data_IF_447326116545
#
_entry.id   IF_447326116545
#
_cell.length_a   1.000
_cell.length_b   1.000
_cell.length_c   1.000
_cell.angle_alpha   90.00
_cell.angle_beta   90.00
_cell.angle_gamma   90.00
#
_symmetry.space_group_name_H-M   'P 1'
#
loop_
_entity.id
_entity.type
_entity.pdbx_description
1 polymer ?
#
# COMPACT_ATOMS: atom_id res chain seq x y z
N UNK A 1 -56.94 21.58 -44.54
CA UNK A 1 -55.49 21.22 -44.86
C UNK A 1 -55.63 19.61 -43.80
N UNK A 2 -55.25 18.87 -44.52
CA UNK A 2 -55.22 17.72 -44.14
C UNK A 2 -53.22 17.53 -44.37
N UNK A 3 -52.87 16.42 -43.70
CA UNK A 3 -52.59 15.14 -42.77
C UNK A 3 -51.74 14.88 -41.99
N UNK A 4 -51.80 13.80 -40.47
CA UNK A 4 -51.91 12.72 -39.96
C UNK A 4 -50.59 12.52 -40.54
N UNK A 5 -49.55 11.58 -39.56
CA UNK A 5 -49.07 10.33 -39.80
C UNK A 5 -48.70 10.26 -38.11
N UNK A 6 -49.83 9.11 -37.30
CA UNK A 6 -49.89 7.72 -37.55
C UNK A 6 -48.04 6.66 -37.45
N UNK A 7 -48.13 6.43 -35.93
CA UNK A 7 -47.80 4.76 -35.94
C UNK A 7 -46.42 4.59 -36.32
N UNK A 8 -45.47 3.77 -35.01
CA UNK A 8 -45.71 2.35 -34.83
C UNK A 8 -45.27 1.81 -33.75
N UNK A 9 -45.26 0.81 -32.42
CA UNK A 9 -44.95 0.07 -31.59
C UNK A 9 -44.70 -1.39 -32.70
N UNK A 10 -43.31 -1.66 -31.94
CA UNK A 10 -43.27 -3.11 -32.35
C UNK A 10 -42.63 -3.76 -30.95
N UNK A 11 -43.45 -4.83 -30.72
CA UNK A 11 -43.09 -6.57 -30.30
C UNK A 11 -41.90 -6.75 -29.83
N UNK A 12 -41.73 -6.98 -28.57
CA UNK A 12 -41.06 -7.96 -28.15
C UNK A 12 -40.96 -9.07 -28.80
N UNK A 13 -40.31 -10.18 -29.05
CA UNK A 13 -39.52 -11.54 -29.24
C UNK A 13 -39.04 -12.09 -27.68
N UNK A 14 -40.40 -13.32 -26.79
CA UNK A 14 -39.94 -14.12 -25.90
C UNK A 14 -38.81 -15.00 -26.53
N UNK A 15 -37.92 -15.28 -25.29
CA UNK A 15 -37.16 -16.49 -25.77
C UNK A 15 -36.82 -17.90 -26.31
N UNK A 16 -35.85 -18.79 -26.71
CA UNK A 16 -36.26 -19.90 -25.94
C UNK A 16 -35.20 -20.70 -25.05
N UNK A 17 -35.99 -21.23 -24.48
CA UNK A 17 -35.65 -22.68 -23.68
C UNK A 17 -35.44 -23.41 -23.97
N UNK A 18 -34.28 -24.11 -23.39
CA UNK A 18 -34.25 -25.47 -24.04
C UNK A 18 -32.46 -26.14 -24.13
N UNK A 19 -31.59 -26.53 -23.50
CA UNK A 19 -31.67 -27.65 -22.82
C UNK A 19 -29.87 -28.91 -23.17
N UNK A 20 -29.95 -28.95 -21.90
CA UNK A 20 -29.10 -30.44 -22.06
C UNK A 20 -27.79 -30.45 -22.32
N UNK A 21 -27.25 -31.15 -21.41
CA UNK A 21 -25.56 -31.43 -21.31
C UNK A 21 -24.41 -31.11 -20.69
N UNK A 22 -24.01 -31.55 -20.00
CA UNK A 22 -23.24 -32.94 -19.25
C UNK A 22 -22.62 -33.18 -18.19
N UNK A 23 -23.24 -33.98 -17.55
CA UNK A 23 -22.69 -34.30 -16.33
C UNK A 23 -21.22 -35.10 -16.58
N UNK A 24 -19.55 -34.77 -16.14
CA UNK A 24 -19.01 -35.65 -15.95
C UNK A 24 -18.04 -35.62 -14.71
N UNK A 25 -18.89 -36.55 -13.63
CA UNK A 25 -18.21 -37.04 -12.07
C UNK A 25 -17.41 -37.90 -12.94
N UNK A 26 -15.96 -37.86 -12.77
CA UNK A 26 -15.08 -39.13 -12.56
C UNK A 26 -15.02 -39.26 -11.31
N UNK A 27 -15.76 -40.04 -10.66
CA UNK A 27 -15.26 -41.12 -10.13
C UNK A 27 -14.35 -41.90 -10.59
N UNK A 28 -13.14 -41.87 -9.17
CA UNK A 28 -12.14 -43.43 -9.67
C UNK A 28 -12.08 -43.76 -7.93
N UNK A 29 -12.28 -44.54 -7.25
CA UNK A 29 -12.19 -45.29 -5.72
C UNK A 29 -10.52 -46.10 -5.89
N UNK A 30 -10.77 -46.07 -4.45
CA UNK A 30 -9.76 -46.82 -4.07
C UNK A 30 -9.11 -48.27 -4.44
N UNK A 31 -8.18 -48.93 -4.76
CA UNK A 31 -8.04 -50.26 -4.43
C UNK A 31 -6.87 -50.14 -3.39
N UNK A 32 -6.89 -50.81 -1.72
CA UNK A 32 -6.03 -51.15 -1.24
C UNK A 32 -5.47 -52.74 -1.85
N UNK A 33 -4.37 -53.49 -1.63
CA UNK A 33 -3.72 -54.29 -1.32
C UNK A 33 -2.14 -54.56 -0.51
N UNK A 34 -2.75 -54.31 0.66
CA UNK A 34 -1.38 -54.60 1.26
C UNK A 34 -0.69 -56.19 1.42
N UNK A 35 0.84 -56.33 1.68
CA UNK A 35 1.28 -57.48 1.30
C UNK A 35 2.77 -56.76 2.19
N UNK A 36 2.97 -57.38 3.61
CA UNK A 36 3.87 -57.20 4.71
C UNK A 36 4.61 -58.30 4.08
N UNK A 37 6.40 -57.95 4.38
CA UNK A 37 7.49 -58.97 4.30
C UNK A 37 8.19 -57.81 5.19
N UNK A 38 8.65 -58.36 6.20
CA UNK A 38 9.62 -57.14 7.34
C UNK A 38 11.13 -57.57 6.77
N UNK A 39 12.10 -56.93 6.73
CA UNK A 39 13.70 -57.00 7.04
C UNK A 39 13.67 -55.87 7.96
N UNK A 40 14.14 -56.26 9.08
CA UNK A 40 14.99 -55.55 10.04
C UNK A 40 16.23 -55.47 9.44
N UNK A 41 16.62 -54.47 9.84
CA UNK A 41 18.59 -54.14 9.88
C UNK A 41 19.03 -52.48 10.83
N UNK A 42 19.26 -52.97 11.40
CA UNK A 42 19.51 -51.82 12.40
C UNK A 42 21.17 -51.23 12.20
N UNK A 43 20.63 -50.16 11.59
CA UNK A 43 22.19 -49.27 11.49
C UNK A 43 22.45 -47.72 11.94
N UNK A 44 23.38 -47.15 12.55
CA UNK A 44 23.87 -47.06 14.31
C UNK A 44 23.41 -45.28 14.34
N UNK A 45 22.29 -45.02 14.74
CA UNK A 45 22.00 -43.59 15.53
C UNK A 45 23.71 -42.67 15.18
N UNK A 46 23.63 -41.88 14.31
CA UNK A 46 24.28 -40.51 14.05
C UNK A 46 23.87 -39.56 14.56
N UNK A 47 24.21 -39.17 15.89
CA UNK A 47 23.80 -38.14 17.09
C UNK A 47 23.37 -37.06 16.19
N UNK A 48 22.92 -36.19 15.32
CA UNK A 48 21.83 -35.06 14.45
C UNK A 48 21.86 -34.40 15.92
N UNK A 49 23.32 -33.52 16.32
CA UNK A 49 23.17 -32.65 16.97
C UNK A 49 22.55 -31.46 16.70
N UNK A 50 21.44 -30.63 17.14
CA UNK A 50 21.55 -28.97 17.31
C UNK A 50 21.64 -28.21 15.61
N UNK A 51 21.37 -28.90 14.72
CA UNK A 51 20.66 -27.77 13.92
C UNK A 51 19.70 -27.09 14.47
N UNK A 52 20.00 -25.97 15.69
CA UNK A 52 19.36 -24.51 15.72
C UNK A 52 18.97 -24.22 14.08
N UNK A 53 17.91 -24.44 13.56
CA UNK A 53 16.93 -23.93 12.51
C UNK A 53 17.59 -22.48 13.05
N UNK A 54 18.53 -21.69 13.07
CA UNK A 54 18.69 -20.30 13.09
C UNK A 54 17.67 -19.40 12.22
N UNK A 55 16.47 -18.84 13.07
CA UNK A 55 15.32 -18.13 12.34
C UNK A 55 16.43 -17.23 11.41
N UNK A 56 16.24 -17.69 10.12
CA UNK A 56 17.19 -16.22 9.09
C UNK A 56 16.00 -15.62 9.26
N UNK A 57 16.43 -14.23 10.04
CA UNK A 57 15.48 -13.59 10.38
C UNK A 57 16.14 -12.42 8.87
N UNK A 58 14.58 -12.27 8.65
CA UNK A 58 14.98 -11.69 7.23
C UNK A 58 15.09 -9.82 7.26
N UNK A 59 16.09 -9.85 7.52
CA UNK A 59 16.36 -8.25 7.84
C UNK A 59 16.08 -7.44 6.39
N UNK A 60 14.83 -6.55 6.55
CA UNK A 60 14.79 -5.44 5.69
C UNK A 60 15.24 -4.30 5.08
N UNK A 61 16.32 -4.08 4.18
CA UNK A 61 16.55 -2.70 4.36
C UNK A 61 16.31 -1.66 3.35
N UNK A 62 15.49 -0.42 4.00
CA UNK A 62 14.32 0.49 3.56
C UNK A 62 15.65 1.53 2.43
N UNK A 63 16.89 1.55 2.89
CA UNK A 63 17.59 2.36 1.95
C UNK A 63 17.46 3.58 2.43
N UNK A 64 16.97 4.06 3.32
CA UNK A 64 16.89 5.66 3.35
C UNK A 64 17.44 6.30 4.30
N UNK A 65 17.80 7.61 3.44
CA UNK A 65 19.26 8.02 3.91
C UNK A 65 19.01 9.83 3.70
N UNK A 66 17.99 9.94 3.53
CA UNK A 66 17.47 11.42 4.01
C UNK A 66 17.54 12.14 4.92
N UNK A 67 17.48 13.59 4.82
CA UNK A 67 17.22 14.30 5.58
C UNK A 67 16.50 15.19 5.45
N UNK A 68 15.90 15.99 6.64
CA UNK A 68 15.00 17.60 6.77
C UNK A 68 14.50 18.22 5.62
N UNK A 69 15.80 18.54 5.18
CA UNK A 69 16.15 19.05 3.92
C UNK A 69 15.63 18.57 2.65
N UNK A 70 16.64 17.31 2.30
CA UNK A 70 15.61 16.87 1.02
C UNK A 70 14.07 16.73 1.04
N UNK A 71 13.46 16.83 2.12
CA UNK A 71 11.86 16.38 2.39
C UNK A 71 11.67 17.71 2.44
N UNK A 72 12.03 18.58 2.49
CA UNK A 72 11.65 20.40 1.78
C UNK A 72 11.79 20.96 0.78
N UNK A 73 12.79 19.66 -0.01
CA UNK A 73 13.18 20.24 -1.46
C UNK A 73 11.98 19.66 -1.97
N UNK A 74 11.69 18.06 -1.86
CA UNK A 74 10.80 16.69 -2.44
C UNK A 74 9.13 17.34 -2.22
N UNK A 75 8.93 18.17 -1.06
CA UNK A 75 7.57 18.43 -1.17
C UNK A 75 7.65 19.68 -2.05
N UNK A 76 8.75 20.41 -1.91
CA UNK A 76 8.31 21.63 -2.69
C UNK A 76 8.30 21.90 -4.10
N UNK A 77 9.43 20.86 -4.42
CA UNK A 77 9.03 20.32 -5.80
C UNK A 77 7.92 19.36 -6.53
N UNK A 78 7.36 18.79 -5.47
CA UNK A 78 6.33 18.18 -6.13
C UNK A 78 4.83 19.16 -6.04
N UNK A 79 4.83 20.26 -5.31
CA UNK A 79 4.01 20.75 -4.70
C UNK A 79 3.59 22.06 -6.25
N UNK A 80 4.92 22.25 -6.14
CA UNK A 80 4.89 22.67 -8.29
C UNK A 80 4.89 22.43 -9.09
N UNK A 81 5.10 21.04 -9.11
CA UNK A 81 4.70 20.49 -10.16
C UNK A 81 3.40 19.92 -10.09
N UNK A 82 2.89 19.69 -9.63
CA UNK A 82 0.86 19.83 -9.37
C UNK A 82 0.75 21.44 -9.54
N UNK A 83 1.04 22.26 -9.00
CA UNK A 83 0.04 23.28 -9.18
C UNK A 83 0.34 23.66 -10.86
N UNK A 84 1.74 23.07 -11.55
CA UNK A 84 2.33 24.23 -12.67
C UNK A 84 1.10 22.66 -14.14
N UNK A 85 0.91 21.77 -13.14
CA UNK A 85 -0.09 20.25 -13.01
C UNK A 85 -1.22 21.41 -13.76
N UNK A 86 -2.14 21.58 -12.46
CA UNK A 86 -3.58 22.52 -12.21
C UNK A 86 -3.43 23.59 -13.60
N UNK A 87 -2.59 24.32 -13.40
CA UNK A 87 -2.50 25.67 -13.87
C UNK A 87 -2.86 25.05 -15.67
N UNK A 88 -2.54 23.70 -16.22
CA UNK A 88 -2.87 23.44 -17.50
C UNK A 88 -4.60 22.63 -17.94
N UNK A 89 -4.81 22.60 -16.42
CA UNK A 89 -5.96 22.04 -16.55
C UNK A 89 -6.23 20.71 -16.52
N UNK A 90 -5.26 19.98 -16.49
CA UNK A 90 -4.85 18.51 -15.48
C UNK A 90 -5.33 18.28 -14.33
N UNK A 91 -5.95 17.96 -14.25
CA UNK A 91 -7.01 17.51 -13.16
C UNK A 91 -7.39 16.14 -12.88
N UNK A 92 -6.91 15.57 -11.75
CA UNK A 92 -8.22 13.76 -11.41
C UNK A 92 -9.65 14.63 -10.80
N UNK A 93 -8.85 16.13 -10.05
CA UNK A 93 -10.62 16.64 -9.29
C UNK A 93 -10.56 17.63 -9.59
N UNK A 94 -12.35 17.75 -9.58
CA UNK A 94 -12.76 19.30 -10.10
C UNK A 94 -11.57 20.49 -9.81
N UNK A 95 -10.57 20.57 -8.59
CA UNK A 95 -9.61 21.73 -8.69
C UNK A 95 -8.53 21.99 -9.75
N UNK A 96 -8.90 23.42 -9.69
CA UNK A 96 -8.02 24.08 -10.41
C UNK A 96 -6.51 24.62 -9.91
N UNK A 97 -6.04 24.96 -8.80
CA UNK A 97 -5.13 25.35 -8.47
C UNK A 97 -5.13 24.74 -6.68
N UNK A 98 -4.02 24.73 -6.42
CA UNK A 98 -4.01 23.84 -5.00
C UNK A 98 -3.90 25.58 -4.23
N UNK A 99 -5.16 25.29 -3.16
CA UNK A 99 -5.19 26.78 -2.29
C UNK A 99 -3.48 26.67 -1.57
N UNK A 100 -3.28 27.97 -0.94
CA UNK A 100 -2.06 28.07 -0.04
C UNK A 100 -2.07 27.72 1.01
N UNK A 101 -2.90 27.31 1.09
CA UNK A 101 -3.36 26.74 2.66
C UNK A 101 -3.09 24.46 2.88
N UNK A 102 -2.89 24.44 1.55
CA UNK A 102 -2.75 23.59 1.48
C UNK A 102 -1.43 22.80 1.00
N UNK A 103 -0.82 21.67 1.54
CA UNK A 103 0.59 21.06 0.86
C UNK A 103 1.69 21.87 1.27
N UNK A 104 1.39 22.89 2.40
CA UNK A 104 2.43 24.19 3.25
C UNK A 104 3.81 22.99 3.30
N UNK A 105 4.91 23.65 2.86
CA UNK A 105 6.17 23.21 3.68
C UNK A 105 6.99 24.39 4.40
N UNK A 106 6.99 24.40 5.74
CA UNK A 106 7.66 25.23 6.43
C UNK A 106 9.36 25.57 6.07
N UNK A 107 8.91 26.51 7.44
CA UNK A 107 11.04 26.84 7.59
C UNK A 107 11.38 26.68 8.70
N UNK A 108 10.49 26.55 9.87
CA UNK A 108 10.38 26.62 11.07
C UNK A 108 9.62 24.41 11.54
N UNK A 109 10.76 24.34 12.38
CA UNK A 109 10.50 22.92 12.96
C UNK A 109 10.32 22.50 14.39
N UNK A 110 10.67 24.23 15.50
CA UNK A 110 10.51 23.55 16.67
C UNK A 110 9.04 23.09 17.44
N UNK A 111 8.08 23.69 16.94
CA UNK A 111 6.50 23.02 17.00
C UNK A 111 6.34 21.76 16.02
N UNK A 112 7.14 21.08 15.47
CA UNK A 112 6.90 20.00 15.03
C UNK A 112 7.44 19.09 15.45
N UNK A 113 8.80 19.06 16.40
CA UNK A 113 9.43 18.79 17.24
C UNK A 113 8.32 17.80 18.53
N UNK A 114 7.96 18.86 18.94
CA UNK A 114 7.52 18.60 20.12
C UNK A 114 5.99 18.25 20.07
N UNK A 115 5.00 18.42 18.67
CA UNK A 115 4.11 17.32 18.16
C UNK A 115 4.51 16.01 18.26
N UNK A 116 6.14 15.64 17.44
CA UNK A 116 6.20 14.29 17.32
C UNK A 116 6.32 13.92 18.70
N UNK A 117 7.12 14.74 19.17
CA UNK A 117 7.87 14.04 20.88
C UNK A 117 6.44 13.28 21.91
N UNK A 118 5.41 14.46 21.47
CA UNK A 118 3.84 14.54 21.97
C UNK A 118 3.14 12.89 21.62
N UNK A 119 3.48 12.74 19.91
CA UNK A 119 2.67 11.55 19.27
C UNK A 119 3.54 10.62 19.72
N UNK A 120 4.43 10.22 19.47
CA UNK A 120 5.49 9.17 19.95
C UNK A 120 5.31 8.46 21.41
N UNK A 121 5.14 9.75 22.63
CA UNK A 121 4.59 9.55 24.77
C UNK A 121 3.40 8.51 23.52
N UNK A 122 2.58 9.40 23.58
CA UNK A 122 1.34 8.80 22.90
C UNK A 122 1.14 7.47 22.71
N UNK A 123 1.44 7.39 21.27
CA UNK A 123 1.18 6.13 20.62
C UNK A 123 2.46 4.81 21.36
N UNK A 124 3.26 5.46 22.43
CA UNK A 124 4.21 4.37 23.39
C UNK A 124 4.92 3.68 21.86
N UNK A 125 5.70 4.38 20.77
CA UNK A 125 6.54 4.09 19.77
C UNK A 125 7.34 5.03 19.44
N UNK A 126 8.51 5.02 18.84
CA UNK A 126 9.13 5.93 17.77
C UNK A 126 8.83 5.81 16.26
N UNK A 127 9.08 6.99 16.10
CA UNK A 127 7.84 7.52 14.99
C UNK A 127 9.38 6.56 14.04
N UNK A 128 9.21 6.39 12.48
CA UNK A 128 10.15 5.91 11.75
C UNK A 128 10.86 7.72 11.24
N UNK A 129 12.31 7.76 10.25
CA UNK A 129 12.89 8.82 10.62
C UNK A 129 12.33 9.50 9.46
N UNK A 130 11.80 8.80 8.25
CA UNK A 130 11.38 9.39 7.21
C UNK A 130 10.07 10.05 7.42
N UNK A 131 8.59 9.64 8.15
CA UNK A 131 7.92 10.44 8.67
C UNK A 131 7.84 11.44 9.49
N UNK A 132 9.41 11.48 10.88
CA UNK A 132 9.60 12.25 11.31
C UNK A 132 9.77 13.59 10.26
N UNK A 133 10.68 13.88 9.47
CA UNK A 133 11.24 14.58 8.30
C UNK A 133 10.15 15.04 7.82
N UNK A 134 9.17 13.91 7.47
CA UNK A 134 8.09 14.81 6.97
C UNK A 134 7.34 15.93 7.75
N UNK A 135 7.24 15.39 8.72
CA UNK A 135 6.47 16.22 9.59
C UNK A 135 6.45 17.48 9.81
N UNK A 136 8.40 17.64 10.08
CA UNK A 136 9.63 19.22 10.32
C UNK A 136 9.43 19.73 9.03
N UNK A 137 9.44 19.10 8.07
CA UNK A 137 9.31 19.59 6.57
C UNK A 137 8.00 20.35 5.80
N UNK A 138 7.04 19.74 6.57
CA UNK A 138 5.65 19.90 6.22
C UNK A 138 5.34 21.39 7.23
N UNK A 139 6.03 21.04 8.24
CA UNK A 139 5.87 22.02 9.56
C UNK A 139 4.41 21.45 9.85
N UNK A 140 4.35 20.07 10.19
CA UNK A 140 3.72 19.70 10.51
C UNK A 140 2.05 19.91 9.97
N UNK A 141 2.03 20.36 8.90
CA UNK A 141 0.74 21.06 7.91
C UNK A 141 0.24 19.39 7.78
N UNK A 142 -1.49 19.05 7.32
CA UNK A 142 -1.76 18.24 6.65
C UNK A 142 -1.47 18.03 5.21
N UNK A 143 -1.50 17.05 4.13
CA UNK A 143 -0.90 16.90 2.87
C UNK A 143 -2.14 15.79 2.03
N UNK A 144 -2.39 16.96 1.42
CA UNK A 144 -3.61 16.82 0.26
C UNK A 144 -2.84 16.13 -1.17
N UNK A 145 -3.06 14.64 -1.18
CA UNK A 145 -2.81 13.96 -2.46
C UNK A 145 -3.84 13.93 -3.61
N UNK A 146 -3.87 14.51 -4.74
CA UNK A 146 -5.03 14.88 -5.76
C UNK A 146 -5.14 13.34 -6.32
N UNK A 147 -4.19 12.52 -6.53
CA UNK A 147 -4.67 11.07 -7.06
C UNK A 147 -3.80 10.40 -6.81
N UNK A 148 -4.46 8.98 -6.47
CA UNK A 148 -4.10 7.55 -6.32
C UNK A 148 -3.93 6.87 -7.93
N UNK A 149 -4.41 7.24 -8.92
CA UNK A 149 -4.32 6.68 -10.36
C UNK A 149 -5.43 5.68 -9.84
N UNK A 150 -5.19 4.61 -10.21
CA UNK A 150 -6.41 3.56 -10.21
C UNK A 150 -6.71 3.04 -8.97
N UNK A 151 -6.32 3.98 -8.12
CA UNK A 151 -6.36 3.07 -6.76
C UNK A 151 -6.98 3.86 -5.81
N UNK A 152 -8.14 4.65 -6.37
CA UNK A 152 -9.22 5.01 -5.15
C UNK A 152 -9.04 6.55 -4.68
N UNK A 153 -9.40 7.42 -6.00
CA UNK A 153 -9.69 9.01 -5.08
C UNK A 153 -8.46 9.76 -4.72
N UNK A 154 -8.55 10.71 -4.06
CA UNK A 154 -7.96 11.84 -3.41
C UNK A 154 -7.69 11.10 -2.10
N UNK A 155 -6.55 11.39 -1.29
CA UNK A 155 -6.19 11.54 -0.20
C UNK A 155 -5.84 12.57 1.10
N UNK A 156 -5.69 12.20 1.73
CA UNK A 156 -4.38 13.16 2.84
C UNK A 156 -4.00 12.49 4.59
N UNK A 157 -3.00 12.92 3.75
CA UNK A 157 -1.96 12.73 5.36
C UNK A 157 -2.71 13.88 6.48
N UNK A 158 -2.75 13.08 8.01
CA UNK A 158 -3.16 13.77 9.26
C UNK A 158 -2.03 14.34 9.54
N UNK A 159 -2.17 15.68 10.37
CA UNK A 159 -1.40 16.21 11.71
C UNK A 159 -1.06 14.93 12.13
N UNK A 160 0.20 14.99 13.03
CA UNK A 160 0.82 14.21 13.64
C UNK A 160 -0.30 14.09 15.28
N UNK A 161 -0.78 15.10 15.69
CA UNK A 161 -1.69 14.86 16.76
C UNK A 161 -2.64 14.40 16.48
N UNK A 162 -3.14 14.43 15.23
CA UNK A 162 -4.65 13.50 14.82
C UNK A 162 -4.48 12.07 14.52
N UNK A 163 -2.98 11.40 14.55
CA UNK A 163 -2.67 10.21 13.73
C UNK A 163 -2.89 8.90 15.26
N UNK A 164 -3.23 8.11 14.87
CA UNK A 164 -3.57 6.73 16.06
C UNK A 164 -3.41 5.57 15.65
N UNK A 165 -3.39 4.82 16.62
CA UNK A 165 -3.40 2.79 16.11
C UNK A 165 -4.28 2.82 15.41
N UNK A 166 -4.48 1.93 14.25
CA UNK A 166 -6.01 1.96 13.72
C UNK A 166 -7.27 1.55 13.80
N UNK A 167 -7.60 0.63 14.78
CA UNK A 167 -8.41 0.44 15.43
C UNK A 167 -9.21 1.70 16.71
N UNK A 168 -8.31 2.58 16.89
CA UNK A 168 -9.21 4.58 17.18
C UNK A 168 -9.21 4.85 16.71
N UNK A 169 -8.15 5.01 15.64
CA UNK A 169 -8.55 6.10 14.37
C UNK A 169 -9.29 6.09 13.57
N UNK A 170 -10.13 4.62 13.57
CA UNK A 170 -10.60 4.48 12.27
C UNK A 170 -11.54 3.00 12.79
N UNK A 171 -11.82 2.93 13.61
CA UNK A 171 -13.11 1.78 14.09
C UNK A 171 -13.61 1.18 13.16
N UNK A 172 -14.85 1.90 12.59
CA UNK A 172 -15.44 1.13 11.37
C UNK A 172 -14.51 0.39 10.22
N UNK A 173 -13.73 1.27 9.49
CA UNK A 173 -12.93 0.55 8.41
C UNK A 173 -12.04 -0.46 8.93
N UNK A 174 -11.48 -0.38 10.38
CA UNK A 174 -11.10 -1.50 10.95
C UNK A 174 -11.84 -2.73 11.12
N UNK A 175 -13.05 -2.64 11.68
CA UNK A 175 -14.25 -3.47 11.40
C UNK A 175 -14.87 -4.31 10.23
N UNK A 176 -14.42 -3.30 9.32
CA UNK A 176 -14.72 -3.84 7.97
C UNK A 176 -13.75 -4.97 7.32
N UNK A 177 -12.74 -4.36 7.58
CA UNK A 177 -10.88 -4.85 7.02
C UNK A 177 -10.85 -6.12 7.70
N UNK A 178 -11.30 -6.09 9.38
CA UNK A 178 -11.06 -7.08 9.85
C UNK A 178 -12.20 -8.44 10.13
N UNK A 179 -13.27 -8.34 9.42
CA UNK A 179 -14.29 -9.16 9.09
C UNK A 179 -14.35 -9.67 7.95
N UNK A 180 -13.45 -8.95 6.85
CA UNK A 180 -13.90 -9.66 5.49
C UNK A 180 -12.79 -10.45 5.34
N UNK A 181 -11.54 -10.51 5.74
CA UNK A 181 -10.42 -10.77 5.34
C UNK A 181 -10.28 -12.78 5.42
N UNK A 182 -9.72 -13.06 4.38
CA UNK A 182 -9.91 -14.94 4.40
C UNK A 182 -9.45 -15.25 5.64
N UNK A 183 -9.48 -15.87 6.14
CA UNK A 183 -9.24 -16.72 7.65
C UNK A 183 -7.73 -16.33 7.01
N UNK A 184 -7.00 -16.10 8.35
CA UNK A 184 -5.52 -15.58 8.45
C UNK A 184 -4.72 -16.54 7.38
N UNK A 185 -4.64 -16.34 6.28
CA UNK A 185 -3.17 -17.04 5.69
C UNK A 185 -2.39 -16.67 6.51
N UNK A 186 -1.46 -17.90 6.89
CA UNK A 186 -0.38 -17.43 7.55
C UNK A 186 0.66 -17.10 6.29
N UNK A 187 1.08 -16.03 5.81
CA UNK A 187 2.03 -15.89 4.84
C UNK A 187 3.30 -15.58 5.49
N UNK A 188 4.04 -16.88 5.00
CA UNK A 188 5.38 -17.36 4.78
C UNK A 188 6.24 -16.09 4.77
N UNK A 189 7.16 -15.46 6.21
CA UNK A 189 8.02 -14.07 5.61
C UNK A 189 8.57 -13.63 4.61
N UNK A 190 9.03 -14.69 3.64
CA UNK A 190 9.75 -14.61 2.09
C UNK A 190 9.06 -14.25 1.27
N UNK A 191 7.59 -14.88 1.61
CA UNK A 191 6.34 -14.51 0.47
C UNK A 191 5.59 -13.20 0.74
N UNK A 192 5.95 -12.90 2.46
CA UNK A 192 5.14 -11.23 2.47
C UNK A 192 6.08 -10.37 2.32
N UNK A 193 7.89 -10.15 2.57
CA UNK A 193 8.90 -9.66 2.36
C UNK A 193 9.17 -8.90 1.03
N UNK A 194 8.05 -8.66 0.18
CA UNK A 194 8.53 -8.27 -1.41
C UNK A 194 8.21 -6.91 -1.98
N UNK A 195 9.04 -6.22 -2.05
CA UNK A 195 8.95 -4.24 -2.25
C UNK A 195 9.22 -4.53 -3.49
N UNK A 196 8.45 -3.02 -3.85
CA UNK A 196 8.54 -2.29 -5.38
C UNK A 196 8.89 -3.74 -6.66
N UNK A 197 9.52 -3.02 -7.73
CA UNK A 197 9.66 -4.06 -8.87
C UNK A 197 10.26 -5.32 -8.63
N UNK A 198 9.79 -6.46 -9.78
CA UNK A 198 10.55 -7.48 -9.85
C UNK A 198 10.40 -7.89 -11.36
N UNK A 199 11.22 -8.36 -12.31
CA UNK A 199 10.97 -9.10 -12.96
C UNK A 199 10.35 -9.72 -13.57
N UNK A 200 10.27 -11.11 -12.39
CA UNK A 200 9.30 -12.17 -12.32
C UNK A 200 8.48 -11.93 -11.66
N UNK A 201 6.73 -11.88 -12.46
CA UNK A 201 5.67 -11.07 -11.75
C UNK A 201 5.57 -11.92 -9.91
N UNK A 202 5.67 -13.81 -10.75
CA UNK A 202 5.46 -14.17 -8.90
C UNK A 202 6.27 -13.77 -8.12
N UNK A 203 7.61 -13.11 -7.63
CA UNK A 203 8.45 -12.21 -6.89
C UNK A 203 7.46 -10.69 -6.64
N UNK A 204 6.73 -10.50 -7.64
CA UNK A 204 5.89 -8.63 -7.03
C UNK A 204 5.48 -8.93 -6.31
N UNK A 205 5.28 -7.97 -5.34
CA UNK A 205 3.69 -8.62 -4.21
C UNK A 205 2.92 -8.72 -4.60
N UNK A 206 1.80 -8.93 -3.94
CA UNK A 206 0.37 -9.14 -4.55
C UNK A 206 -0.42 -8.16 -3.34
N UNK A 207 -1.29 -7.25 -3.70
CA UNK A 207 -1.65 -6.33 -2.91
C UNK A 207 -2.93 -6.98 -2.25
N UNK A 208 -3.19 -7.94 -2.77
CA UNK A 208 -4.30 -9.04 -2.26
C UNK A 208 -4.14 -9.93 -0.77
N UNK A 209 -2.28 -10.13 -0.55
CA UNK A 209 -2.37 -11.03 0.27
C UNK A 209 -1.17 -10.26 1.08
N UNK A 210 -1.95 -9.57 2.04
CA UNK A 210 -1.45 -8.77 3.34
C UNK A 210 -1.66 -9.29 4.44
N UNK A 211 -1.41 -8.74 5.54
CA UNK A 211 -1.28 -9.44 7.39
C UNK A 211 -2.31 -8.61 7.97
N UNK A 212 -3.93 -9.38 7.78
CA UNK A 212 -4.60 -8.61 8.49
C UNK A 212 -4.46 -8.96 9.78
N UNK A 213 -4.02 -9.88 10.28
CA UNK A 213 -3.65 -10.07 11.90
C UNK A 213 -2.70 -8.74 12.64
N UNK A 214 -1.86 -8.00 11.47
CA UNK A 214 -1.23 -6.88 11.95
C UNK A 214 -2.11 -5.64 12.16
N UNK A 215 -2.94 -5.73 11.23
CA UNK A 215 -4.21 -4.17 11.00
C UNK A 215 -4.56 -3.45 12.61
N UNK A 216 -4.70 -4.30 13.69
CA UNK A 216 -4.64 -4.00 15.36
C UNK A 216 -3.68 -2.80 15.59
N UNK A 217 -2.37 -3.06 14.93
CA UNK A 217 -1.75 -2.61 15.54
C UNK A 217 -0.32 -1.18 15.02
N UNK A 218 -1.30 -1.43 13.33
CA UNK A 218 -0.97 -0.48 12.16
C UNK A 218 -1.05 1.03 13.00
N UNK A 219 -0.42 2.20 12.91
CA UNK A 219 -0.66 3.70 12.68
C UNK A 219 -1.47 4.43 11.84
N UNK A 220 -2.54 4.51 11.80
CA UNK A 220 -3.14 5.49 10.73
C UNK A 220 -2.26 6.62 10.48
N UNK A 221 -1.78 7.28 9.66
CA UNK A 221 -1.40 8.41 9.50
C UNK A 221 -2.18 9.48 8.27
N UNK A 222 -3.16 8.96 7.70
CA UNK A 222 -3.60 9.44 6.11
C UNK A 222 -5.20 8.73 6.13
N UNK A 223 -5.51 9.36 5.24
CA UNK A 223 -6.82 8.82 5.07
C UNK A 223 -7.10 8.81 3.51
N UNK A 224 -7.45 7.99 2.63
CA UNK A 224 -8.18 7.53 0.74
C UNK A 224 -9.22 7.86 1.24
N UNK A 225 -9.66 8.09 -0.48
CA UNK A 225 -11.39 8.34 -0.60
C UNK A 225 -11.94 6.91 -0.70
N UNK A 226 -13.11 6.63 -0.52
CA UNK A 226 -13.50 5.61 0.01
C UNK A 226 -13.47 4.47 0.97
N UNK A 227 -12.87 4.75 2.01
CA UNK A 227 -12.81 4.12 3.21
C UNK A 227 -10.98 3.83 3.21
N UNK A 228 -9.92 4.02 2.09
CA UNK A 228 -8.72 3.48 2.44
C UNK A 228 -7.92 4.27 3.08
N UNK A 229 -6.35 3.80 3.70
CA UNK A 229 -5.57 4.33 4.88
C UNK A 229 -4.23 4.19 4.18
N UNK A 230 -3.71 5.34 4.86
CA UNK A 230 -2.25 5.23 4.66
C UNK A 230 -1.57 5.05 6.33
N UNK A 231 -1.25 3.82 6.30
CA UNK A 231 -0.86 3.12 7.40
C UNK A 231 0.71 2.95 7.53
N UNK A 232 0.70 3.11 8.85
CA UNK A 232 2.61 3.05 8.97
C UNK A 232 2.68 1.04 10.08
N UNK A 233 3.55 0.50 9.96
CA UNK A 233 3.57 -0.95 10.57
C UNK A 233 4.71 -1.27 11.61
N UNK A 234 4.10 -0.94 12.79
CA UNK A 234 5.01 -0.88 13.98
C UNK A 234 5.95 -2.22 13.96
N UNK A 235 5.29 -3.58 13.85
CA UNK A 235 5.70 -4.61 13.47
C UNK A 235 6.59 -5.11 12.50
N UNK A 236 6.85 -4.19 11.37
CA UNK A 236 7.78 -4.50 10.38
C UNK A 236 8.93 -3.60 10.46
N UNK A 237 9.73 -3.49 10.82
CA UNK A 237 11.15 -2.88 11.19
C UNK A 237 11.98 -3.12 10.59
N UNK A 238 12.84 -2.38 9.55
CA UNK A 238 13.87 -2.26 8.66
C UNK A 238 15.10 -1.91 9.63
N UNK A 239 16.09 -2.60 8.92
CA UNK A 239 17.58 -2.89 9.83
C UNK A 239 18.37 -0.99 9.53
N UNK A 240 17.52 -0.26 9.02
CA UNK A 240 17.68 1.32 9.37
C UNK A 240 16.64 2.12 10.03
N UNK A 241 15.75 1.25 10.59
CA UNK A 241 14.64 1.68 11.82
C UNK A 241 13.28 2.23 11.11
N UNK A 242 13.08 1.93 9.70
CA UNK A 242 11.72 2.64 9.22
C UNK A 242 10.70 1.20 9.37
N UNK A 243 9.58 2.04 9.34
CA UNK A 243 8.52 1.22 9.31
C UNK A 243 7.69 0.96 7.63
N UNK A 244 7.81 -0.27 7.75
CA UNK A 244 7.06 -0.92 6.35
C UNK A 244 5.80 0.15 6.24
N UNK A 245 5.23 0.71 5.16
CA UNK A 245 4.19 1.64 4.83
C UNK A 245 3.06 1.18 4.11
N UNK A 246 2.04 1.17 4.15
CA UNK A 246 0.79 0.73 3.45
C UNK A 246 -0.36 1.83 2.70
N UNK A 247 -0.78 1.55 1.27
CA UNK A 247 -1.57 2.06 1.11
C UNK A 247 -2.69 1.29 0.98
N UNK A 248 -3.58 0.96 1.93
CA UNK A 248 -4.70 -0.40 1.97
C UNK A 248 -6.06 0.57 1.68
N UNK A 249 -6.44 0.14 0.43
CA UNK A 249 -7.72 0.26 -0.46
C UNK A 249 -8.89 -0.78 -0.83
N UNK A 250 -10.00 -0.27 -0.57
CA UNK A 250 -10.83 -1.62 -0.76
C UNK A 250 -10.63 -2.66 -2.65
N UNK A 251 -10.23 -1.55 -3.47
CA UNK A 251 -10.44 -2.24 -4.54
C UNK A 251 -8.94 -2.67 -5.14
N UNK A 252 -7.57 -2.49 -3.58
CA UNK A 252 -6.57 -3.40 -4.32
C UNK A 252 -5.79 -4.22 -3.15
N UNK A 253 -6.65 -4.16 -2.01
CA UNK A 253 -5.75 -4.62 -0.72
C UNK A 253 -5.04 -3.45 -0.06
N UNK A 254 -3.53 -4.06 0.43
CA UNK A 254 -2.45 -3.50 1.01
C UNK A 254 -1.21 -3.25 -0.31
N UNK A 255 -0.82 -2.23 -1.06
CA UNK A 255 0.48 -1.49 -1.48
C UNK A 255 0.90 -1.02 -0.37
N UNK A 256 2.35 -2.14 -0.35
CA UNK A 256 3.04 -1.83 0.72
C UNK A 256 4.75 -1.88 0.40
N UNK A 257 5.11 -0.99 1.01
CA UNK A 257 6.29 -0.36 0.88
C UNK A 257 7.31 -0.16 1.89
N UNK A 258 8.68 -0.02 2.07
CA UNK A 258 9.73 -0.43 2.71
C UNK A 258 9.93 0.77 3.90
N UNK A 259 9.38 2.27 3.32
CA UNK A 259 9.58 3.21 4.65
C UNK A 259 8.17 4.05 3.95
N UNK A 260 7.84 4.66 4.77
CA UNK A 260 7.22 5.97 4.72
C UNK A 260 8.11 6.91 3.39
N UNK A 261 9.06 6.69 3.02
CA UNK A 261 9.55 7.90 2.17
C UNK A 261 9.20 7.23 0.70
N UNK A 262 9.51 5.58 0.64
CA UNK A 262 9.47 4.98 -0.09
C UNK A 262 8.08 5.32 -1.04
N UNK A 263 6.75 5.23 -0.06
CA UNK A 263 5.51 5.57 0.02
C UNK A 263 5.53 6.96 -0.84
N UNK A 264 5.69 7.81 -0.19
CA UNK A 264 5.90 9.01 -0.75
C UNK A 264 5.77 9.43 -1.85
N UNK A 265 6.98 8.65 -2.53
CA UNK A 265 8.08 9.27 -3.75
C UNK A 265 6.63 8.31 -4.55
N UNK A 266 6.01 7.20 -4.69
CA UNK A 266 5.45 6.99 -5.43
C UNK A 266 4.17 7.08 -5.39
N UNK A 267 3.99 8.00 -4.37
CA UNK A 267 2.17 9.32 -4.53
C UNK A 267 2.90 10.23 -5.60
N UNK A 268 3.82 10.86 -5.05
CA UNK A 268 4.45 11.94 -5.83
C UNK A 268 4.48 11.86 -7.35
N UNK A 269 5.06 10.48 -7.76
CA UNK A 269 5.00 9.78 -8.95
C UNK A 269 3.44 9.87 -9.56
N UNK A 270 2.75 9.33 -9.15
CA UNK A 270 1.50 9.14 -9.47
C UNK A 270 0.54 10.35 -9.33
N UNK A 271 0.75 11.66 -8.64
CA UNK A 271 -0.11 12.25 -8.37
C UNK A 271 0.72 13.75 -9.96
N UNK A 272 1.95 13.62 -10.23
CA UNK A 272 2.55 14.20 -11.06
C UNK A 272 2.55 13.80 -12.70
N UNK A 273 2.09 12.40 -12.59
CA UNK A 273 2.40 11.69 -13.98
C UNK A 273 1.48 11.25 -14.74
N UNK A 274 0.06 11.30 -13.64
CA UNK A 274 -1.32 11.24 -13.87
C UNK A 274 -1.22 9.84 -14.77
N UNK A 275 -2.34 10.18 -15.93
CA UNK A 275 -2.73 8.31 -16.99
C UNK A 275 -1.54 7.75 -17.52
N UNK A 276 -0.67 9.05 -17.47
CA UNK A 276 1.06 7.74 -17.81
C UNK A 276 1.62 6.95 -16.89
N UNK A 277 1.38 7.47 -15.30
CA UNK A 277 2.02 6.54 -14.09
C UNK A 277 1.54 5.33 -13.96
N UNK A 278 2.55 4.43 -14.37
CA UNK A 278 2.71 3.09 -13.70
C UNK A 278 2.91 2.95 -12.59
N UNK A 279 2.07 2.01 -11.68
CA UNK A 279 2.54 1.70 -10.20
C UNK A 279 4.23 1.27 -10.19
N UNK A 280 4.91 2.05 -9.21
CA UNK A 280 6.38 1.86 -9.08
C UNK A 280 6.74 0.34 -8.34
N UNK A 281 5.72 -0.57 -7.65
CA UNK A 281 5.62 -2.28 -8.11
C UNK A 281 5.68 -2.53 -8.91
N UNK A 282 4.89 -2.41 -10.05
CA UNK A 282 4.81 -2.68 -11.81
C UNK A 282 5.81 -2.06 -12.95
N UNK A 283 6.38 -1.69 -12.34
CA UNK A 283 7.50 -1.08 -13.49
C UNK A 283 8.73 -0.53 -13.09
N UNK A 284 9.72 -1.14 -13.34
CA UNK A 284 11.49 -0.86 -13.04
C UNK A 284 11.60 0.44 -13.25
N UNK A 285 12.55 1.37 -11.82
CA UNK A 285 12.76 2.55 -12.35
C UNK A 285 12.00 4.12 -12.22
N UNK A 286 10.41 3.75 -12.34
CA UNK A 286 9.67 4.93 -12.55
C UNK A 286 9.66 6.10 -11.30
N UNK A 287 10.44 5.59 -10.20
CA UNK A 287 10.46 7.04 -9.20
C UNK A 287 11.83 7.70 -9.88
N UNK A 288 12.50 7.14 -10.82
CA UNK A 288 13.82 7.66 -11.69
C UNK A 288 13.05 8.05 -12.67
N UNK A 289 11.78 8.37 -13.19
CA UNK A 289 11.51 9.10 -14.44
C UNK A 289 11.18 10.71 -13.60
N UNK A 290 10.71 11.24 -12.67
CA UNK A 290 10.51 12.14 -11.92
C UNK A 290 11.37 12.84 -11.47
N UNK A 291 11.92 14.07 -11.81
CA UNK A 291 13.00 14.64 -10.80
C UNK A 291 12.36 14.92 -9.60
N UNK A 292 11.31 15.24 -9.05
CA UNK A 292 11.38 15.33 -7.51
C UNK A 292 11.43 14.05 -7.04
N UNK A 293 10.93 12.72 -7.14
CA UNK A 293 11.09 11.44 -6.47
C UNK A 293 12.27 11.37 -6.01
N UNK A 294 13.10 11.88 -7.23
CA UNK A 294 15.09 11.55 -6.73
C UNK A 294 15.50 12.13 -5.58
N UNK A 295 14.79 13.13 -5.24
CA UNK A 295 14.92 13.75 -4.14
C UNK A 295 14.91 13.40 -2.34
N UNK A 296 14.76 12.38 -2.81
CA UNK A 296 14.72 11.46 -1.18
C UNK A 296 15.16 9.66 -1.74
N UNK A 297 16.56 9.97 -0.97
CA UNK A 297 17.17 8.26 -1.02
C UNK A 297 16.74 7.30 -0.35
N UNK A 298 16.26 6.48 -1.33
CA UNK A 298 15.37 5.05 -0.55
C UNK A 298 16.04 3.82 -1.14
N UNK A 299 15.57 2.75 -1.11
CA UNK A 299 16.26 1.23 -2.19
C UNK A 299 15.61 1.43 -3.01
N UNK A 300 14.48 2.37 -3.17
CA UNK A 300 13.63 2.13 -4.54
C UNK A 300 14.00 3.01 -5.78
N UNK A 301 14.53 4.53 -5.17
CA UNK A 301 15.14 5.32 -5.63
C UNK A 301 16.56 5.14 -6.44
N UNK A 302 17.29 4.57 -5.17
CA UNK A 302 19.05 4.25 -6.06
C UNK A 302 18.94 3.44 -7.58
#
# INVERSE_FOLDING_TARGET
MLPAHRLNALSRPKRPSGGVFSALKIFLSALLLATSIGCTDREPATNSKDRSDSANTISIDSGYASGEQDWRSFLTCWRTAVQARLARGESYTSLKSLPPSLNQVSATTSTSELAVADAERRLNVKLPASYRHFVLASGNAEWFIESFGTLDGDGKLSNVSAIDVYPLADPKNFGYWSSTGPDTLILEARKYLRYGYHTEPLLRQDSAYFRIDQLDSLIKVGDLDQGGAILLNPKVISADGEMEAWLLSFKSGASRYRSFAELMQNLAYLDIQMDKAQSSIATPNVLREVECTKMLVTAASR
#
